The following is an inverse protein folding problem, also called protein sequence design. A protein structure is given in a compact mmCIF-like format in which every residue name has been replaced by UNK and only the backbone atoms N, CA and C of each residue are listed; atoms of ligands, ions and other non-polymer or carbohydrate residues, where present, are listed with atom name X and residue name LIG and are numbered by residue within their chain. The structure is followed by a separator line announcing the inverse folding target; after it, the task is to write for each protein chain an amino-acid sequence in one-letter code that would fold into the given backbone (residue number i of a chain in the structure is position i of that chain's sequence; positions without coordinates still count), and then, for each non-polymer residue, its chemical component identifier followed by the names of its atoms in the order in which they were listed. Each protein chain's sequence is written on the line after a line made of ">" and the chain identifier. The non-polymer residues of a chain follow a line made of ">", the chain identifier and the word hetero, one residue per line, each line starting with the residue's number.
data_IF_254619557266
#
_entry.id   IF_254619557266
#
_cell.length_a   1.000
_cell.length_b   1.000
_cell.length_c   1.000
_cell.angle_alpha   90.00
_cell.angle_beta   90.00
_cell.angle_gamma   90.00
#
_symmetry.space_group_name_H-M   'P 1'
#
loop_
_entity.id
_entity.type
_entity.pdbx_description
1 polymer ?
#
# COMPACT_ATOMS: atom_id res chain seq x y z
N UNK A 1 17.14 -46.82 -35.02
CA UNK A 1 15.75 -46.42 -35.46
C UNK A 1 14.94 -45.69 -33.83
N UNK A 2 15.15 -44.77 -33.86
CA UNK A 2 14.84 -44.00 -32.50
C UNK A 2 13.04 -43.06 -32.91
N UNK A 3 12.25 -44.05 -32.00
CA UNK A 3 10.78 -42.74 -32.10
C UNK A 3 11.43 -41.53 -31.43
N UNK A 4 10.56 -40.48 -31.66
CA UNK A 4 10.59 -38.85 -31.14
C UNK A 4 9.31 -38.90 -30.72
N UNK A 5 8.94 -38.88 -29.53
CA UNK A 5 7.52 -39.04 -28.74
C UNK A 5 7.69 -37.10 -28.91
N UNK A 6 6.49 -36.70 -29.75
CA UNK A 6 6.12 -35.06 -29.55
C UNK A 6 5.20 -34.86 -28.64
N UNK A 7 5.98 -34.48 -27.19
CA UNK A 7 4.35 -34.22 -25.99
C UNK A 7 3.82 -32.94 -26.90
N UNK A 8 2.29 -32.60 -27.14
CA UNK A 8 1.78 -31.27 -27.43
C UNK A 8 1.33 -30.32 -26.10
N UNK A 9 2.31 -29.22 -26.07
CA UNK A 9 2.28 -28.20 -25.34
C UNK A 9 0.44 -27.98 -25.09
N UNK A 10 -0.25 -28.20 -24.13
CA UNK A 10 -1.75 -28.30 -23.77
C UNK A 10 -2.02 -25.98 -23.65
N UNK A 11 -3.01 -25.74 -24.60
CA UNK A 11 -2.85 -24.29 -24.45
C UNK A 11 -3.30 -24.10 -23.44
N UNK A 12 -2.85 -22.48 -22.77
CA UNK A 12 -2.84 -21.94 -21.61
C UNK A 12 -4.26 -21.70 -21.59
N UNK A 13 -5.25 -21.76 -20.78
CA UNK A 13 -6.39 -20.94 -20.34
C UNK A 13 -6.43 -19.30 -20.62
N UNK A 14 -6.64 -19.17 -21.78
CA UNK A 14 -7.13 -17.03 -22.07
C UNK A 14 -7.98 -16.67 -20.85
N UNK A 15 -7.10 -16.04 -19.96
CA UNK A 15 -8.06 -15.02 -19.17
C UNK A 15 -8.71 -13.93 -20.09
N UNK A 16 -9.94 -13.80 -20.05
CA UNK A 16 -10.96 -12.87 -20.68
C UNK A 16 -10.62 -11.69 -21.23
N UNK A 17 -10.29 -11.73 -22.88
CA UNK A 17 -10.05 -10.32 -23.29
C UNK A 17 -10.82 -9.26 -23.09
N UNK A 18 -11.98 -9.11 -22.44
CA UNK A 18 -12.98 -8.19 -21.82
C UNK A 18 -12.54 -7.47 -20.55
N UNK A 19 -11.70 -7.94 -19.07
CA UNK A 19 -11.44 -6.81 -18.18
C UNK A 19 -10.45 -6.18 -18.68
N UNK A 20 -9.55 -6.86 -19.62
CA UNK A 20 -8.51 -5.58 -19.94
C UNK A 20 -8.77 -4.40 -20.69
N UNK A 21 -10.47 -4.19 -21.11
CA UNK A 21 -10.90 -3.27 -22.40
C UNK A 21 -11.47 -1.91 -21.32
N UNK A 22 -11.46 -1.82 -20.23
CA UNK A 22 -11.90 -0.58 -19.39
C UNK A 22 -10.90 0.23 -18.54
N UNK A 23 -9.58 -0.16 -18.86
CA UNK A 23 -8.42 0.41 -18.16
C UNK A 23 -7.58 1.05 -19.58
N UNK A 24 -7.94 0.55 -20.95
CA UNK A 24 -6.72 0.29 -21.42
C UNK A 24 -7.41 1.23 -22.88
N UNK A 25 -7.70 2.65 -23.12
CA UNK A 25 -7.85 3.63 -24.20
C UNK A 25 -6.36 4.33 -23.95
N UNK A 26 -6.13 4.50 -24.64
CA UNK A 26 -5.51 3.97 -25.79
C UNK A 26 -3.41 4.52 -25.95
N UNK A 27 -3.14 3.15 -27.08
CA UNK A 27 -1.87 2.86 -27.28
C UNK A 27 -0.76 2.19 -26.30
N UNK A 28 0.08 1.29 -26.79
CA UNK A 28 0.59 0.42 -26.40
C UNK A 28 1.83 0.85 -25.73
N UNK A 29 2.48 2.35 -25.63
CA UNK A 29 3.48 2.68 -25.28
C UNK A 29 4.08 3.17 -23.93
N UNK A 30 4.67 2.66 -23.45
CA UNK A 30 5.08 3.14 -21.93
C UNK A 30 4.70 4.33 -21.65
N UNK A 31 3.77 4.98 -20.85
CA UNK A 31 3.94 5.94 -21.01
C UNK A 31 5.01 6.46 -20.36
N UNK A 32 5.01 7.95 -20.39
CA UNK A 32 6.60 8.68 -19.76
C UNK A 32 6.67 8.59 -18.54
N UNK A 33 8.13 8.43 -17.94
CA UNK A 33 8.86 8.11 -16.58
C UNK A 33 9.61 9.19 -16.22
N UNK A 34 8.75 9.55 -14.90
CA UNK A 34 9.74 10.55 -14.03
C UNK A 34 10.53 10.10 -13.17
N UNK A 35 11.94 11.24 -13.08
CA UNK A 35 12.94 10.89 -11.72
C UNK A 35 11.94 11.60 -10.92
N UNK A 36 12.86 11.41 -9.35
CA UNK A 36 12.48 11.72 -7.98
C UNK A 36 13.08 13.47 -8.72
N UNK A 37 13.71 14.11 -9.00
CA UNK A 37 14.06 15.51 -9.35
C UNK A 37 13.38 15.80 -10.23
N UNK A 38 12.77 15.28 -11.44
CA UNK A 38 12.22 15.95 -12.12
C UNK A 38 10.74 15.96 -11.64
N UNK A 39 10.08 15.50 -10.73
CA UNK A 39 8.69 15.62 -9.61
C UNK A 39 9.15 16.12 -8.91
N UNK A 40 9.94 16.28 -8.28
CA UNK A 40 10.51 16.90 -7.06
C UNK A 40 10.52 18.52 -7.26
N UNK A 41 10.87 18.63 -8.48
CA UNK A 41 11.22 20.33 -9.30
C UNK A 41 9.79 20.82 -10.11
N UNK A 42 8.93 20.09 -9.81
CA UNK A 42 6.95 20.40 -10.41
C UNK A 42 7.00 20.08 -12.01
N UNK A 43 8.24 19.01 -12.31
CA UNK A 43 7.95 19.07 -13.94
C UNK A 43 6.38 17.59 -13.76
N UNK A 44 5.95 17.62 -12.81
CA UNK A 44 4.87 16.33 -12.92
C UNK A 44 3.64 17.33 -12.85
N UNK A 45 2.85 17.09 -14.03
CA UNK A 45 1.58 17.71 -14.43
C UNK A 45 0.37 16.48 -14.44
N UNK A 46 -0.28 16.56 -14.30
CA UNK A 46 -1.34 15.60 -14.54
C UNK A 46 -1.97 16.34 -16.11
N UNK A 47 -2.42 15.47 -16.83
CA UNK A 47 -3.00 15.05 -18.45
C UNK A 47 -4.35 15.16 -18.16
N UNK A 48 -4.86 16.54 -18.40
CA UNK A 48 -6.75 16.59 -18.24
C UNK A 48 -6.56 16.87 -16.48
N UNK A 49 -7.54 17.62 -16.21
CA UNK A 49 -8.32 18.27 -14.67
C UNK A 49 -8.13 17.04 -13.95
N UNK A 50 -8.21 17.10 -12.42
CA UNK A 50 -8.28 16.31 -11.86
C UNK A 50 -9.90 16.28 -11.74
N UNK A 51 -10.90 16.00 -11.87
CA UNK A 51 -12.64 16.03 -11.72
C UNK A 51 -12.66 15.38 -10.67
N UNK A 52 -12.32 16.01 -9.29
CA UNK A 52 -12.51 15.61 -7.75
C UNK A 52 -11.44 14.61 -7.73
N UNK A 53 -11.15 13.78 -6.52
CA UNK A 53 -10.94 12.69 -6.15
C UNK A 53 -11.82 12.01 -6.17
N UNK A 54 -11.91 10.86 -6.92
CA UNK A 54 -12.80 9.55 -6.10
C UNK A 54 -12.34 8.74 -5.71
N UNK A 55 -12.71 9.33 -4.17
CA UNK A 55 -12.95 8.44 -3.49
C UNK A 55 -13.54 7.11 -3.46
N UNK A 56 -12.46 5.53 -4.17
CA UNK A 56 -13.01 4.51 -4.70
C UNK A 56 -13.87 3.94 -3.49
N UNK A 57 -14.78 3.21 -4.05
CA UNK A 57 -15.89 2.57 -3.00
C UNK A 57 -14.70 1.32 -2.90
N UNK A 58 -13.78 0.72 -3.61
CA UNK A 58 -12.86 -0.22 -3.66
C UNK A 58 -11.55 0.98 -3.93
N UNK A 59 -10.40 0.55 -3.19
CA UNK A 59 -9.04 1.34 -3.89
C UNK A 59 -8.56 -0.11 -4.77
N UNK A 60 -8.19 0.50 -6.04
CA UNK A 60 -7.90 -0.46 -6.96
C UNK A 60 -6.46 -1.71 -6.56
N UNK A 61 -6.50 -2.56 -7.10
CA UNK A 61 -5.49 -3.84 -6.18
C UNK A 61 -4.06 -3.72 -6.60
N UNK A 62 -3.81 -2.87 -7.81
CA UNK A 62 -2.54 -2.46 -7.86
C UNK A 62 -2.06 -1.69 -7.08
N UNK A 63 -2.61 -1.44 -6.01
CA UNK A 63 -1.68 -0.38 -5.02
C UNK A 63 -1.71 -1.36 -3.60
N UNK A 64 -1.99 -2.45 -3.96
CA UNK A 64 -1.64 -3.85 -2.76
C UNK A 64 -0.16 -3.99 -1.86
N UNK A 65 0.59 -3.13 -3.00
CA UNK A 65 2.45 -3.43 -2.76
C UNK A 65 2.93 -2.34 -2.57
N UNK A 66 2.17 -1.03 -2.17
CA UNK A 66 2.88 0.02 -1.81
C UNK A 66 2.31 0.46 -0.40
N UNK A 67 3.33 1.38 0.26
CA UNK A 67 3.36 2.19 1.33
C UNK A 67 2.34 3.15 1.33
N UNK A 68 1.55 3.61 2.62
CA UNK A 68 0.57 4.63 2.54
C UNK A 68 0.90 5.33 3.81
N UNK A 69 0.25 7.29 3.73
CA UNK A 69 0.63 7.78 4.78
C UNK A 69 -0.79 8.49 4.77
N UNK A 70 -1.62 8.81 5.32
CA UNK A 70 -2.79 9.62 5.73
C UNK A 70 -3.47 9.57 4.64
N UNK A 71 -4.10 8.55 4.23
CA UNK A 71 -4.97 8.00 3.09
C UNK A 71 -4.27 7.80 2.10
N UNK A 72 -2.77 8.05 1.47
CA UNK A 72 -2.39 8.33 -0.42
C UNK A 72 -1.25 7.75 0.12
N UNK A 73 -0.75 7.11 -1.28
CA UNK A 73 0.21 6.17 -1.65
C UNK A 73 1.69 6.91 -1.50
N UNK A 74 2.72 6.01 -1.00
CA UNK A 74 4.40 6.75 -1.03
C UNK A 74 4.70 5.92 -2.30
N UNK A 75 5.28 6.35 -3.09
CA UNK A 75 6.13 6.39 -4.32
C UNK A 75 7.82 6.03 -3.98
N UNK A 76 8.59 5.38 -3.78
CA UNK A 76 9.63 5.21 -3.27
C UNK A 76 10.40 5.33 -3.94
N UNK A 77 11.86 6.16 -4.67
CA UNK A 77 12.59 6.25 -5.34
C UNK A 77 13.54 5.82 -4.86
N UNK A 78 14.65 4.45 -5.21
CA UNK A 78 15.56 4.07 -4.68
C UNK A 78 16.96 4.86 -4.76
N UNK A 79 17.01 5.74 -5.85
CA UNK A 79 17.89 6.64 -6.06
C UNK A 79 17.60 7.98 -7.16
N UNK A 80 18.39 9.35 -7.28
CA UNK A 80 17.96 10.30 -8.27
C UNK A 80 17.66 9.56 -9.44
N UNK A 81 17.90 8.84 -10.01
CA UNK A 81 18.07 7.55 -11.48
C UNK A 81 16.73 7.01 -11.39
N UNK A 82 16.11 6.54 -10.67
CA UNK A 82 14.94 5.41 -10.42
C UNK A 82 13.88 6.51 -11.06
N UNK A 83 13.21 5.50 -12.03
CA UNK A 83 11.63 6.62 -12.82
C UNK A 83 10.43 5.97 -12.29
N UNK A 84 9.54 6.41 -12.32
CA UNK A 84 8.57 6.18 -11.94
C UNK A 84 6.97 6.69 -13.00
N UNK A 85 6.39 5.46 -13.59
CA UNK A 85 5.50 5.91 -14.28
C UNK A 85 4.55 7.26 -14.20
N UNK A 86 4.60 8.17 -14.88
CA UNK A 86 3.77 9.20 -15.08
C UNK A 86 2.05 8.91 -14.84
N UNK A 87 1.98 8.11 -15.66
CA UNK A 87 0.33 7.81 -15.73
C UNK A 87 0.21 6.99 -14.68
N UNK A 88 0.80 6.34 -13.68
CA UNK A 88 0.54 5.50 -12.18
C UNK A 88 0.28 7.10 -11.67
N UNK A 89 1.34 7.60 -11.58
CA UNK A 89 1.31 8.90 -10.30
C UNK A 89 -0.04 9.72 -10.68
N UNK A 90 -0.70 10.20 -12.15
CA UNK A 90 -2.21 10.41 -12.25
C UNK A 90 -3.21 10.13 -11.97
N UNK A 91 -2.60 8.80 -12.05
CA UNK A 91 -4.12 7.83 -11.40
C UNK A 91 -4.07 7.98 -10.23
N UNK A 92 -3.32 8.16 -9.05
CA UNK A 92 -2.94 8.28 -7.38
C UNK A 92 -3.63 9.55 -7.39
N UNK A 93 -3.04 10.25 -7.97
CA UNK A 93 -3.52 11.50 -8.11
C UNK A 93 -5.31 12.29 -7.93
N UNK A 94 -5.86 11.28 -8.94
CA UNK A 94 -7.24 11.54 -9.62
C UNK A 94 -7.96 9.86 -8.18
N UNK A 95 -7.18 8.94 -7.57
CA UNK A 95 -7.73 8.41 -7.07
C UNK A 95 -7.63 8.62 -5.55
N UNK A 96 -6.50 9.43 -4.91
CA UNK A 96 -6.86 9.95 -3.34
C UNK A 96 -6.49 11.70 -3.31
N UNK A 97 -6.52 12.16 -4.48
CA UNK A 97 -6.61 13.61 -4.67
C UNK A 97 -5.20 13.78 -4.04
N UNK A 98 -3.88 12.98 -3.79
CA UNK A 98 -2.68 13.54 -3.19
C UNK A 98 -1.58 12.09 -3.88
N UNK A 99 -0.44 12.35 -3.80
CA UNK A 99 0.07 11.26 -3.13
C UNK A 99 1.77 11.66 -2.83
N UNK A 100 2.84 10.57 -2.46
CA UNK A 100 3.82 11.24 -1.67
C UNK A 100 5.04 10.46 -2.57
N UNK A 101 5.97 11.31 -2.87
CA UNK A 101 7.19 10.76 -3.48
C UNK A 101 7.80 10.64 -2.12
N UNK A 102 9.28 10.14 -1.86
CA UNK A 102 10.43 9.62 -0.92
C UNK A 102 11.27 8.96 -1.71
N UNK A 103 12.54 9.76 -1.58
CA UNK A 103 14.23 9.27 -2.03
C UNK A 103 14.67 8.54 -1.13
N UNK A 104 14.92 7.22 -1.02
CA UNK A 104 15.92 6.30 -0.05
C UNK A 104 17.22 6.87 -0.12
N UNK A 105 17.98 6.70 -0.86
CA UNK A 105 19.01 7.61 -0.95
C UNK A 105 19.26 8.83 -0.42
N UNK A 106 18.88 10.16 -0.94
CA UNK A 106 18.28 11.19 0.12
C UNK A 106 17.85 11.75 0.68
N UNK A 107 17.23 10.93 1.31
CA UNK A 107 15.66 11.25 2.24
C UNK A 107 14.80 11.92 1.87
N UNK A 108 15.17 12.78 1.02
CA UNK A 108 14.09 14.36 0.80
C UNK A 108 12.55 13.19 0.02
N UNK A 109 11.59 14.25 0.45
CA UNK A 109 10.24 13.93 -0.14
C UNK A 109 9.10 14.73 -0.15
N UNK A 110 8.59 14.73 -0.84
CA UNK A 110 7.27 16.32 -1.18
C UNK A 110 6.14 15.31 -1.46
N UNK A 111 5.01 16.06 -0.84
CA UNK A 111 3.34 15.65 -1.22
C UNK A 111 3.08 16.23 -2.32
N UNK A 112 2.80 15.26 -3.43
CA UNK A 112 2.11 15.96 -4.87
C UNK A 112 0.27 16.47 -4.88
N UNK A 113 -0.15 17.48 -5.07
CA UNK A 113 -1.59 17.52 -4.70
C UNK A 113 -1.94 18.87 -6.13
N UNK A 114 -3.56 18.38 -5.96
CA UNK A 114 -4.04 19.58 -6.86
C UNK A 114 -3.94 20.57 -6.97
N UNK A 115 -3.56 21.92 -7.48
CA UNK A 115 -3.66 23.02 -7.30
C UNK A 115 -4.79 23.36 -7.47
N UNK A 116 -5.65 24.49 -6.36
CA UNK A 116 -7.14 24.45 -5.97
C UNK A 116 -7.70 25.26 -6.99
N UNK A 117 -7.18 25.96 -8.25
CA UNK A 117 -7.60 27.02 -8.75
C UNK A 117 -7.01 27.07 -10.44
N UNK A 118 -6.48 25.69 -10.54
CA UNK A 118 -5.75 25.37 -11.94
C UNK A 118 -6.20 23.79 -11.89
N UNK A 119 -7.17 23.61 -12.80
CA UNK A 119 -7.46 22.24 -12.99
C UNK A 119 -6.36 21.42 -14.12
N UNK A 120 -5.77 20.52 -14.03
CA UNK A 120 -4.62 19.93 -14.22
C UNK A 120 -3.40 20.62 -13.88
N UNK A 121 -3.39 21.30 -13.22
CA UNK A 121 -2.20 21.58 -12.37
C UNK A 121 -1.76 20.99 -11.03
N UNK A 122 -0.34 20.28 -11.01
CA UNK A 122 -0.25 19.64 -9.76
C UNK A 122 0.38 20.45 -9.22
N UNK A 123 0.77 21.02 -7.64
CA UNK A 123 1.84 21.63 -6.58
C UNK A 123 2.46 20.72 -5.78
N UNK A 124 3.68 20.96 -5.52
CA UNK A 124 4.50 20.57 -4.23
C UNK A 124 3.62 20.90 -2.98
N UNK A 125 3.47 20.03 -2.15
CA UNK A 125 2.96 20.55 -0.63
C UNK A 125 4.30 19.69 0.44
N UNK A 126 4.16 20.32 1.49
CA UNK A 126 5.34 20.18 2.66
C UNK A 126 4.52 19.64 3.56
N UNK A 127 3.35 19.77 3.97
CA UNK A 127 2.26 20.47 4.65
C UNK A 127 1.70 19.05 5.44
N UNK A 128 2.21 17.93 4.63
CA UNK A 128 1.46 16.59 5.12
C UNK A 128 1.99 15.68 5.75
N UNK A 129 2.80 16.09 6.60
CA UNK A 129 3.32 15.13 8.01
C UNK A 129 4.87 14.65 7.84
N UNK A 130 5.36 14.37 8.34
CA UNK A 130 6.90 13.67 8.45
C UNK A 130 6.61 12.60 7.68
N UNK A 131 6.95 12.78 6.62
CA UNK A 131 7.22 11.21 5.85
C UNK A 131 8.14 10.62 6.10
N UNK A 132 9.60 11.50 6.30
CA UNK A 132 11.18 10.95 6.80
C UNK A 132 10.87 9.94 7.86
N UNK A 133 10.11 10.54 9.15
CA UNK A 133 9.67 9.64 10.09
C UNK A 133 8.62 8.53 10.01
N UNK A 134 7.83 8.54 9.12
CA UNK A 134 6.89 7.37 8.86
C UNK A 134 7.46 6.28 8.00
N UNK A 135 8.39 6.79 6.86
CA UNK A 135 9.46 5.59 6.51
C UNK A 135 10.76 4.97 7.08
N UNK A 136 10.91 5.91 8.23
CA UNK A 136 11.80 5.08 9.67
C UNK A 136 11.17 3.89 10.16
N UNK A 137 9.67 4.37 10.80
CA UNK A 137 8.72 3.57 10.92
C UNK A 137 9.02 2.23 10.18
N UNK A 138 8.71 1.90 8.66
CA UNK A 138 8.42 1.37 7.97
C UNK A 138 9.62 0.27 8.08
N UNK A 139 10.92 0.61 7.68
CA UNK A 139 12.03 0.31 7.65
C UNK A 139 12.10 -0.48 9.16
N UNK A 140 12.05 0.41 10.41
CA UNK A 140 12.42 -0.45 11.65
C UNK A 140 11.33 -1.98 11.63
N UNK A 141 9.96 -1.32 10.85
CA UNK A 141 8.89 -2.95 10.75
C UNK A 141 9.67 -3.70 9.95
N UNK A 142 10.23 -3.37 8.79
CA UNK A 142 10.60 -4.23 7.84
C UNK A 142 11.84 -5.29 8.45
N UNK A 143 12.71 -4.78 9.25
CA UNK A 143 13.74 -5.20 9.62
C UNK A 143 13.44 -5.83 10.77
N UNK A 144 12.60 -6.10 11.67
CA UNK A 144 12.00 -6.74 12.55
C UNK A 144 10.78 -7.99 11.90
N UNK A 145 10.01 -7.42 11.47
CA UNK A 145 8.86 -8.93 10.44
C UNK A 145 9.02 -8.78 9.40
N UNK A 146 9.50 -8.71 8.49
CA UNK A 146 9.70 -8.63 7.23
C UNK A 146 8.75 -7.57 6.32
N UNK A 147 9.34 -7.43 4.97
CA UNK A 147 9.01 -6.89 4.12
C UNK A 147 7.55 -7.18 3.84
N UNK A 148 6.76 -8.07 3.81
CA UNK A 148 5.34 -8.14 4.04
C UNK A 148 4.66 -7.99 4.47
N UNK A 149 5.11 -8.06 6.43
CA UNK A 149 4.45 -7.30 7.70
C UNK A 149 4.61 -5.72 7.33
N UNK A 150 5.35 -5.26 6.63
CA UNK A 150 5.75 -3.94 6.70
C UNK A 150 4.64 -3.27 5.99
N UNK A 151 4.65 -4.21 4.40
CA UNK A 151 4.06 -3.54 3.29
C UNK A 151 2.07 -3.31 3.81
N UNK A 152 1.83 -4.62 5.08
CA UNK A 152 0.79 -4.70 5.15
C UNK A 152 0.50 -3.34 6.58
N UNK A 153 1.49 -3.63 7.07
CA UNK A 153 1.13 -2.67 8.31
C UNK A 153 1.21 -0.82 7.90
N UNK A 154 1.49 -0.39 7.20
CA UNK A 154 1.95 0.43 6.56
C UNK A 154 1.30 0.73 5.21
N UNK A 155 0.47 -0.20 5.15
CA UNK A 155 -0.02 -0.17 3.20
C UNK A 155 -1.19 0.70 3.10
N UNK A 156 -2.18 0.32 2.39
CA UNK A 156 -3.47 0.50 1.88
C UNK A 156 -4.05 0.30 3.15
N UNK A 157 -5.42 1.31 3.56
CA UNK A 157 -6.19 1.28 4.49
C UNK A 157 -7.05 0.43 4.02
N UNK A 158 -7.47 -0.98 5.30
CA UNK A 158 -8.73 -2.17 4.77
C UNK A 158 -10.37 -1.57 4.67
N UNK A 159 -10.94 -2.46 4.19
CA UNK A 159 -12.31 -2.25 4.17
C UNK A 159 -12.59 -1.89 5.20
N UNK A 160 -13.57 -0.40 5.08
CA UNK A 160 -14.69 0.05 5.96
C UNK A 160 -15.71 -0.83 6.05
N UNK A 161 -15.91 -1.09 7.69
CA UNK A 161 -16.98 -1.76 8.60
C UNK A 161 -17.62 -0.94 9.47
N UNK A 162 -19.05 -0.99 8.67
CA UNK A 162 -19.91 0.07 9.81
C UNK A 162 -21.02 -1.17 9.76
N UNK A 163 -21.77 -2.43 10.76
CA UNK A 163 -22.60 -3.15 11.30
C UNK A 163 -23.54 -2.17 11.41
N UNK A 164 -24.96 -1.96 11.17
CA UNK A 164 -26.07 -1.40 11.46
C UNK A 164 -26.71 -2.15 12.81
N UNK A 165 -26.18 -1.66 13.95
CA UNK A 165 -27.46 -2.35 15.02
C UNK A 165 -28.55 -1.28 15.37
N UNK A 166 -29.21 -1.21 15.26
CA UNK A 166 -30.45 -0.34 15.99
C UNK A 166 -30.43 1.07 15.82
N UNK A 167 -30.13 1.55 14.56
CA UNK A 167 -29.77 3.34 14.58
C UNK A 167 -28.09 3.81 15.17
N UNK A 168 -27.22 2.96 15.71
CA UNK A 168 -26.21 3.63 15.90
C UNK A 168 -25.43 2.67 15.38
N UNK A 169 -24.29 3.32 14.57
CA UNK A 169 -23.27 2.84 13.94
C UNK A 169 -22.06 3.01 14.71
N UNK A 170 -21.32 1.67 14.96
CA UNK A 170 -19.88 1.39 15.43
C UNK A 170 -19.29 0.00 15.88
N UNK A 171 -18.12 -0.30 14.98
CA UNK A 171 -17.91 -1.23 14.67
C UNK A 171 -16.53 -0.98 15.55
N UNK A 172 -16.39 -1.21 16.87
CA UNK A 172 -15.36 -0.74 17.53
C UNK A 172 -14.13 -1.56 17.24
N UNK A 173 -12.96 -0.46 17.32
CA UNK A 173 -11.44 -1.47 16.65
C UNK A 173 -11.51 -2.24 17.75
N UNK A 174 -11.18 -3.65 17.46
CA UNK A 174 -10.84 -4.49 18.51
C UNK A 174 -9.60 -4.43 19.36
N UNK A 175 -9.78 -4.65 21.05
CA UNK A 175 -8.90 -4.11 22.13
C UNK A 175 -7.56 -4.45 22.25
N UNK A 176 -6.46 -4.13 22.14
CA UNK A 176 -5.06 -4.34 22.30
C UNK A 176 -4.74 -6.07 22.74
N UNK A 177 -5.52 -5.85 23.80
CA UNK A 177 -5.54 -6.96 24.45
C UNK A 177 -5.89 -8.39 23.88
N UNK A 178 -7.03 -7.79 23.50
CA UNK A 178 -7.49 -9.37 22.05
C UNK A 178 -6.36 -9.48 21.17
N UNK A 179 -5.64 -8.13 20.36
CA UNK A 179 -5.10 -8.58 19.32
C UNK A 179 -3.87 -9.19 19.50
N UNK A 180 -3.48 -8.99 21.28
CA UNK A 180 -1.89 -9.38 21.15
C UNK A 180 -2.14 -10.90 22.35
N UNK A 181 -3.42 -11.42 22.02
CA UNK A 181 -3.93 -13.21 23.00
C UNK A 181 -4.25 -13.51 21.51
N UNK A 182 -4.19 -13.32 20.41
CA UNK A 182 -4.49 -13.62 18.90
C UNK A 182 -3.16 -14.79 18.60
N UNK A 183 -3.53 -15.72 17.55
CA UNK A 183 -2.45 -16.80 17.33
C UNK A 183 -1.87 -15.79 16.60
N UNK A 184 -0.22 -15.98 16.61
CA UNK A 184 0.80 -15.27 15.50
C UNK A 184 0.49 -15.61 13.99
N UNK A 185 0.39 -14.92 13.15
CA UNK A 185 0.58 -15.07 11.77
C UNK A 185 2.22 -15.58 11.40
N UNK A 186 2.04 -16.76 10.70
CA UNK A 186 3.23 -16.84 10.25
C UNK A 186 3.89 -15.96 9.15
N UNK A 187 5.06 -15.83 9.25
CA UNK A 187 6.09 -15.17 8.38
C UNK A 187 6.66 -15.39 7.70
N UNK A 188 6.65 -17.01 7.56
CA UNK A 188 6.97 -17.64 6.36
C UNK A 188 6.51 -17.25 4.84
N UNK A 189 7.51 -16.39 4.02
CA UNK A 189 7.06 -16.68 3.03
C UNK A 189 6.94 -18.19 1.98
N UNK A 190 7.83 -19.32 2.59
CA UNK A 190 8.06 -20.27 1.82
C UNK A 190 6.72 -21.22 1.81
N UNK A 191 5.66 -20.65 2.51
CA UNK A 191 3.80 -21.80 2.93
C UNK A 191 3.53 -20.93 1.71
N UNK A 192 3.67 -19.69 0.88
CA UNK A 192 3.03 -19.31 -0.05
C UNK A 192 3.72 -19.14 -1.49
N UNK A 193 3.95 -20.15 -2.93
CA UNK A 193 5.02 -20.37 -3.96
C UNK A 193 4.76 -18.69 -4.36
N UNK A 194 4.03 -17.45 -3.99
CA UNK A 194 4.14 -16.00 -4.66
C UNK A 194 4.25 -14.71 -3.36
N UNK A 195 4.92 -14.08 -3.23
CA UNK A 195 4.61 -12.96 -2.37
C UNK A 195 3.74 -12.09 -1.83
N UNK A 196 3.20 -11.98 -3.47
CA UNK A 196 1.84 -11.42 -3.61
C UNK A 196 0.70 -12.29 -2.82
N UNK A 197 0.27 -13.43 -2.80
CA UNK A 197 -0.56 -13.64 -2.37
C UNK A 197 -0.49 -14.01 -0.85
N UNK A 198 0.60 -13.64 -0.31
CA UNK A 198 1.18 -14.24 1.15
C UNK A 198 0.50 -12.70 1.66
N UNK A 199 1.25 -11.86 1.15
CA UNK A 199 0.09 -10.15 1.13
C UNK A 199 -1.02 -10.10 1.34
N UNK A 200 -1.76 -11.10 -0.08
CA UNK A 200 -3.08 -10.90 0.03
C UNK A 200 -3.89 -11.49 1.16
N UNK A 201 -3.32 -12.84 1.81
CA UNK A 201 -3.88 -13.73 2.91
C UNK A 201 -3.48 -12.37 3.99
N UNK A 202 -2.97 -11.83 4.25
CA UNK A 202 -2.74 -10.96 5.53
C UNK A 202 -3.75 -9.76 5.62
N UNK A 203 -3.65 -9.51 3.97
CA UNK A 203 -4.88 -8.03 4.11
C UNK A 203 -6.41 -8.88 4.48
N UNK A 204 -6.66 -10.09 3.87
CA UNK A 204 -7.32 -10.88 4.00
C UNK A 204 -8.18 -11.10 5.61
N UNK A 205 -6.99 -11.28 6.19
CA UNK A 205 -6.90 -11.68 7.56
C UNK A 205 -7.09 -10.53 8.46
N UNK A 206 -7.17 -9.34 8.05
CA UNK A 206 -6.90 -8.46 8.52
C UNK A 206 -8.37 -7.48 8.54
N UNK A 207 -9.06 -7.98 7.58
CA UNK A 207 -10.07 -7.25 6.76
C UNK A 207 -11.25 -7.99 7.65
N UNK A 208 -11.01 -8.66 7.51
CA UNK A 208 -11.58 -10.41 8.06
C UNK A 208 -11.65 -10.28 9.77
N UNK A 209 -10.99 -10.51 10.69
CA UNK A 209 -10.80 -10.50 11.95
C UNK A 209 -10.45 -9.28 12.82
N UNK A 210 -10.61 -7.90 11.35
CA UNK A 210 -9.93 -6.49 12.27
C UNK A 210 -8.57 -6.44 13.03
N UNK A 211 -7.91 -7.15 13.20
CA UNK A 211 -6.68 -7.78 13.96
C UNK A 211 -5.66 -8.59 13.34
N UNK A 212 -4.84 -8.79 13.46
CA UNK A 212 -3.87 -9.44 13.18
C UNK A 212 -2.06 -9.31 14.32
N UNK A 213 -1.73 -10.27 14.80
CA UNK A 213 -0.38 -10.69 15.41
C UNK A 213 0.80 -10.91 14.72
N UNK A 214 1.79 -10.61 15.04
CA UNK A 214 3.49 -11.09 14.32
C UNK A 214 3.90 -10.99 14.98
N UNK A 215 5.13 -11.97 15.29
CA UNK A 215 5.84 -12.18 16.55
C UNK A 215 7.80 -12.05 15.37
N UNK A 216 8.62 -11.43 15.81
CA UNK A 216 9.64 -11.44 15.12
C UNK A 216 10.84 -12.18 15.17
N UNK A 217 11.15 -12.68 13.86
CA UNK A 217 12.10 -13.75 13.83
C UNK A 217 12.85 -14.26 15.08
N UNK A 218 13.25 -13.61 15.73
CA UNK A 218 13.99 -13.36 17.20
C UNK A 218 13.19 -13.94 18.18
N UNK A 219 11.74 -13.84 17.80
CA UNK A 219 11.09 -14.01 18.82
C UNK A 219 10.35 -12.55 19.96
N UNK A 220 11.78 -11.88 20.40
CA UNK A 220 11.61 -11.14 20.75
C UNK A 220 11.11 -9.72 20.85
N UNK A 221 10.26 -9.30 20.03
CA UNK A 221 9.14 -8.67 19.62
C UNK A 221 7.51 -9.25 19.26
N UNK A 222 6.35 -8.44 19.54
CA UNK A 222 5.32 -8.75 18.88
C UNK A 222 4.84 -7.89 18.44
N UNK A 223 4.44 -7.83 17.11
CA UNK A 223 3.91 -6.58 16.33
C UNK A 223 1.99 -6.55 16.39
N UNK A 224 1.38 -6.12 17.16
CA UNK A 224 -0.11 -6.19 17.10
C UNK A 224 -0.70 -4.93 15.67
N UNK A 225 -1.50 -5.64 14.95
CA UNK A 225 -2.18 -4.45 13.80
C UNK A 225 -3.63 -4.79 14.57
N UNK A 226 -4.31 -3.71 14.02
CA UNK A 226 -5.59 -3.45 14.55
C UNK A 226 -6.17 -2.82 13.32
N UNK A 227 -7.60 -2.71 12.94
CA UNK A 227 -8.30 -2.25 12.00
C UNK A 227 -9.51 -1.25 12.44
N UNK A 228 -9.64 0.01 12.76
CA UNK A 228 -10.61 1.08 12.75
C UNK A 228 -11.61 0.78 11.52
N UNK A 229 -12.83 1.41 12.13
CA UNK A 229 -14.06 1.41 11.54
C UNK A 229 -13.88 1.66 10.33
N UNK A 230 -13.49 2.89 10.26
CA UNK A 230 -12.90 3.68 8.99
C UNK A 230 -12.14 3.01 8.19
N UNK A 231 -11.62 1.74 8.46
CA UNK A 231 -10.48 1.30 7.85
C UNK A 231 -9.11 1.58 7.78
N UNK A 232 -9.00 2.87 8.45
CA UNK A 232 -7.14 2.71 9.02
C UNK A 232 -6.96 1.82 10.08
N UNK A 233 -5.41 1.77 9.96
CA UNK A 233 -4.24 0.67 11.01
C UNK A 233 -3.94 1.19 11.99
N UNK A 234 -3.76 0.30 12.66
CA UNK A 234 -2.89 1.12 14.01
C UNK A 234 -2.45 -0.20 14.10
N UNK A 235 -1.23 0.10 14.71
CA UNK A 235 0.29 -0.45 14.60
C UNK A 235 0.30 -0.28 16.34
N UNK A 236 0.91 -1.33 16.93
CA UNK A 236 1.60 -1.38 18.53
C UNK A 236 2.63 -2.64 18.78
N UNK A 237 4.16 -2.11 19.50
CA UNK A 237 5.04 -2.96 19.22
C UNK A 237 5.09 -3.14 20.17
N UNK A 238 5.26 -4.58 21.32
CA UNK A 238 5.42 -5.08 22.34
C UNK A 238 6.97 -6.01 22.14
N UNK A 239 7.47 -5.47 23.35
CA UNK A 239 9.05 -6.84 23.93
C UNK A 239 8.71 -7.68 24.93
N UNK A 240 9.67 -8.12 25.18
CA UNK A 240 9.82 -9.15 26.87
C UNK A 240 9.08 -8.00 27.89
N UNK A 241 9.59 -7.10 28.02
CA UNK A 241 9.89 -6.32 29.18
C UNK A 241 8.15 -5.66 29.04
N UNK A 242 7.50 -5.38 28.26
CA UNK A 242 6.20 -4.51 28.06
C UNK A 242 6.33 -4.06 27.11
N UNK A 243 5.12 -2.80 26.72
CA UNK A 243 4.76 -2.15 25.48
C UNK A 243 6.01 -0.80 25.15
N UNK A 244 6.73 -1.16 23.87
CA UNK A 244 7.37 -0.07 23.61
C UNK A 244 6.87 1.34 23.03
N UNK A 245 6.05 1.03 22.72
CA UNK A 245 5.28 2.32 21.37
C UNK A 245 3.96 2.03 21.20
N UNK A 246 3.38 3.34 20.93
CA UNK A 246 1.92 3.46 20.12
C UNK A 246 2.35 4.35 18.26
N UNK A 247 1.53 3.84 17.87
CA UNK A 247 2.13 4.32 16.40
C UNK A 247 0.40 4.46 15.49
N UNK A 248 0.19 6.01 15.34
CA UNK A 248 -0.97 5.75 14.17
C UNK A 248 -0.28 6.17 12.81
N UNK A 249 -0.87 5.30 12.10
CA UNK A 249 -0.89 5.46 10.69
C UNK A 249 -1.96 5.79 10.09
#
# INVERSE_FOLDING_TARGET
>A
MALFMCTQASPVPKVSQMERRMIASSSGVPGPKLTFGEVYSGMFQPNGGVDRPMIPSSIPNNYGHMYFKDGAPIYVFANDASRISKLDMEVALKTFGKFHIFNAETRRYVTIIPKADSPGQAIQSRGWGNIHEHMEQIARTREGFGPHVATVAHGLPVSAKSKKILGFKTETAPEWKEVFKAEPVSQDPSRSHYAEDFRKHLRLALDRNRHVRFVSSDGARTLGLRAKSDGSIELKLKNLVGDLSHFHG
#
